data_IF_688213721903
#
_entry.id   IF_688213721903
#
_cell.length_a   1.000
_cell.length_b   1.000
_cell.length_c   1.000
_cell.angle_alpha   90.00
_cell.angle_beta   90.00
_cell.angle_gamma   90.00
#
_symmetry.space_group_name_H-M   'P 1'
#
loop_
_entity.id
_entity.type
_entity.pdbx_description
1 polymer ?
#
# COMPACT_ATOMS: atom_id res chain seq x y z
N UNK A 1 0.88 18.07 -12.26
CA UNK A 1 1.56 17.68 -11.12
C UNK A 1 2.28 16.15 -10.92
N UNK A 2 3.17 16.19 -10.44
CA UNK A 2 3.99 14.32 -10.62
C UNK A 2 3.26 13.88 -9.75
N UNK A 3 3.15 12.04 -10.72
CA UNK A 3 2.54 11.19 -9.85
C UNK A 3 2.52 11.11 -8.48
N UNK A 4 3.85 11.12 -7.60
CA UNK A 4 4.03 10.83 -6.53
C UNK A 4 3.56 12.33 -5.84
N UNK A 5 3.20 13.10 -6.02
CA UNK A 5 2.54 14.42 -5.43
C UNK A 5 0.94 14.02 -5.59
N UNK A 6 0.33 13.39 -6.60
CA UNK A 6 -0.86 13.02 -6.69
C UNK A 6 -1.08 12.29 -6.07
N UNK A 7 -0.49 11.24 -5.66
CA UNK A 7 -0.51 9.60 -4.50
C UNK A 7 -0.60 10.39 -3.06
N UNK A 8 0.31 11.45 -2.86
CA UNK A 8 0.57 11.86 -1.63
C UNK A 8 -0.82 12.43 -1.36
N UNK A 9 -1.18 13.54 -1.91
CA UNK A 9 -2.36 13.84 -1.99
C UNK A 9 -3.53 13.14 -1.47
N UNK A 10 -3.57 11.83 -2.13
CA UNK A 10 -4.90 10.97 -2.37
C UNK A 10 -4.92 10.35 -1.04
N UNK A 11 -3.19 10.09 -0.51
CA UNK A 11 -3.84 9.10 0.47
C UNK A 11 -3.88 10.56 1.69
N UNK A 12 -3.16 11.44 1.85
CA UNK A 12 -3.47 12.90 2.61
C UNK A 12 -5.27 12.94 3.14
N UNK A 13 -5.81 12.90 1.65
CA UNK A 13 -7.08 13.33 1.33
C UNK A 13 -8.52 12.42 2.03
N UNK A 14 -7.58 11.05 1.64
CA UNK A 14 -8.61 9.96 1.78
C UNK A 14 -8.58 8.79 2.96
N UNK A 15 -7.14 8.98 3.13
CA UNK A 15 -6.76 7.88 4.68
C UNK A 15 -6.42 9.26 6.10
N UNK A 16 -8.03 9.04 6.12
CA UNK A 16 -7.99 9.56 7.80
C UNK A 16 -7.71 8.91 8.97
N UNK A 17 -7.67 7.70 9.20
CA UNK A 17 -7.61 7.04 9.93
C UNK A 17 -6.46 6.04 9.74
N UNK A 18 -5.62 5.74 10.48
CA UNK A 18 -4.05 5.04 10.70
C UNK A 18 -4.14 3.85 10.71
N UNK A 19 -4.36 2.99 10.47
CA UNK A 19 -4.84 1.63 10.69
C UNK A 19 -2.97 0.70 10.77
N UNK A 20 -3.27 -0.35 11.75
CA UNK A 20 -2.03 -1.81 11.77
C UNK A 20 -2.53 -2.69 10.91
N UNK A 21 -2.42 -3.29 9.61
CA UNK A 21 -2.82 -4.49 9.00
C UNK A 21 -1.85 -5.55 9.93
N UNK A 22 -2.92 -6.30 9.93
CA UNK A 22 -2.25 -7.52 10.81
C UNK A 22 -2.72 -8.91 10.20
N UNK A 23 -1.65 -9.79 9.55
CA UNK A 23 -2.05 -10.85 8.53
C UNK A 23 -0.68 -11.83 9.20
N UNK A 24 -1.04 -13.12 8.44
CA UNK A 24 -0.20 -14.32 8.86
C UNK A 24 0.10 -14.75 7.22
N UNK A 25 1.56 -15.13 7.03
CA UNK A 25 1.87 -15.65 6.19
C UNK A 25 2.79 -16.72 6.75
N UNK A 26 2.91 -17.69 6.29
CA UNK A 26 3.61 -19.15 6.40
C UNK A 26 3.72 -19.47 8.26
N UNK A 27 2.49 -19.15 8.86
CA UNK A 27 2.45 -19.19 10.35
C UNK A 27 3.17 -18.28 11.03
N UNK A 28 3.90 -17.42 10.38
CA UNK A 28 4.34 -16.04 11.25
C UNK A 28 3.37 -14.92 11.20
N UNK A 29 2.84 -14.06 11.93
CA UNK A 29 2.34 -12.88 12.04
C UNK A 29 3.31 -11.53 11.94
N UNK A 30 2.77 -11.18 10.80
CA UNK A 30 3.08 -9.51 10.16
C UNK A 30 2.12 -8.54 11.03
N UNK A 31 2.84 -7.38 10.98
CA UNK A 31 2.41 -5.95 11.23
C UNK A 31 2.34 -5.20 10.95
N UNK A 32 1.66 -3.93 9.86
CA UNK A 32 2.70 -3.36 8.98
C UNK A 32 1.52 -2.08 9.55
N UNK A 33 2.16 -0.84 9.10
CA UNK A 33 1.24 0.53 9.67
C UNK A 33 0.97 0.97 8.02
N UNK A 34 -0.29 1.40 8.49
CA UNK A 34 -0.49 2.52 7.03
C UNK A 34 0.74 2.97 5.92
N UNK A 35 1.33 3.99 7.12
CA UNK A 35 2.41 4.37 6.56
C UNK A 35 3.28 4.30 5.30
N UNK A 36 3.89 2.82 6.56
CA UNK A 36 4.92 2.21 5.76
C UNK A 36 4.30 2.08 4.19
N UNK A 37 3.50 1.46 3.87
CA UNK A 37 2.83 1.18 2.56
C UNK A 37 2.59 2.10 1.75
N UNK A 38 2.33 3.08 2.41
CA UNK A 38 2.19 4.07 1.39
C UNK A 38 3.31 4.59 0.82
N UNK A 39 4.42 5.02 1.88
CA UNK A 39 5.62 5.42 1.74
C UNK A 39 6.54 4.59 0.48
N UNK A 40 6.07 3.08 0.43
CA UNK A 40 6.69 2.31 -0.93
C UNK A 40 6.07 2.25 -1.99
N UNK A 41 4.31 2.49 -1.74
CA UNK A 41 3.68 2.58 -2.85
C UNK A 41 4.39 4.71 -3.67
N UNK A 42 4.58 5.60 -3.33
CA UNK A 42 5.16 6.77 -3.28
C UNK A 42 6.76 6.76 -3.62
N UNK A 43 7.09 6.10 -3.57
CA UNK A 43 8.77 5.62 -3.57
C UNK A 43 8.74 4.38 -4.69
N UNK A 44 8.06 4.54 -5.45
CA UNK A 44 7.69 2.81 -6.20
C UNK A 44 8.39 3.64 -7.67
N UNK A 45 8.60 2.67 -8.86
CA UNK A 45 9.06 3.73 -9.64
C UNK A 45 7.14 3.99 -10.71
N UNK A 46 8.01 4.82 -11.28
CA UNK A 46 6.96 5.83 -12.23
C UNK A 46 6.15 4.63 -13.00
N UNK A 47 6.26 3.73 -13.37
CA UNK A 47 5.91 2.58 -14.36
C UNK A 47 4.90 1.67 -13.67
N UNK A 48 5.37 1.40 -12.45
CA UNK A 48 4.26 1.10 -11.24
C UNK A 48 3.83 1.79 -10.53
N UNK A 49 3.96 2.71 -10.58
CA UNK A 49 2.91 3.89 -9.53
C UNK A 49 1.61 4.53 -11.37
N UNK A 50 2.01 4.38 -12.44
CA UNK A 50 0.81 4.41 -12.91
C UNK A 50 0.16 3.25 -13.29
N UNK A 51 0.40 2.29 -12.93
CA UNK A 51 -0.68 0.98 -12.72
C UNK A 51 -1.27 1.28 -11.59
N UNK A 52 -0.53 1.62 -10.42
CA UNK A 52 -1.58 1.82 -8.73
C UNK A 52 -2.66 3.00 -8.52
N UNK A 53 -2.04 3.84 -9.43
CA UNK A 53 -2.81 4.84 -9.44
C UNK A 53 -4.13 5.14 -10.05
N UNK A 54 -4.69 4.55 -10.87
CA UNK A 54 -6.13 3.88 -11.93
C UNK A 54 -7.11 3.74 -10.68
N UNK A 55 -6.38 2.74 -9.96
CA UNK A 55 -6.84 1.66 -9.04
C UNK A 55 -6.92 2.33 -7.41
N UNK A 56 -6.42 2.76 -6.84
CA UNK A 56 -6.30 3.72 -5.67
C UNK A 56 -7.43 4.50 -5.74
N UNK A 57 -7.40 5.63 -7.26
CA UNK A 57 -8.05 6.66 -7.19
C UNK A 57 -9.62 5.89 -7.24
N UNK A 58 -10.13 4.99 -8.24
CA UNK A 58 -11.23 4.32 -8.01
C UNK A 58 -11.81 3.82 -6.41
N UNK A 59 -10.61 3.13 -5.49
CA UNK A 59 -10.84 2.77 -4.24
C UNK A 59 -11.16 4.07 -3.34
N UNK A 60 -10.81 5.09 -3.32
CA UNK A 60 -10.90 6.22 -2.47
C UNK A 60 -12.01 7.34 -2.22
N UNK A 61 -12.83 6.45 -2.95
CA UNK A 61 -14.61 7.09 -2.42
C UNK A 61 -14.54 6.04 -1.49
N UNK A 62 -14.03 4.97 -1.04
CA UNK A 62 -14.26 4.66 0.44
C UNK A 62 -12.96 4.06 1.40
N UNK A 63 -12.61 4.97 2.23
CA UNK A 63 -11.41 4.30 2.92
C UNK A 63 -11.28 3.22 3.25
N UNK A 64 -12.21 2.55 3.72
CA UNK A 64 -12.08 0.97 4.19
C UNK A 64 -11.59 0.04 2.73
N UNK A 65 -12.77 0.86 1.68
CA UNK A 65 -12.12 -0.21 0.83
C UNK A 65 -10.57 -0.06 0.33
N UNK A 66 -9.85 1.23 0.15
CA UNK A 66 -8.86 1.48 0.15
C UNK A 66 -7.74 1.06 1.29
N UNK A 67 -8.30 0.96 2.44
CA UNK A 67 -7.25 0.23 3.17
C UNK A 67 -7.31 -1.27 3.54
N UNK A 68 -8.08 -2.27 2.73
CA UNK A 68 -8.28 -3.39 2.41
C UNK A 68 -7.21 -3.68 1.24
N UNK A 69 -7.23 -2.92 0.34
CA UNK A 69 -6.56 -2.89 -0.86
C UNK A 69 -5.05 -2.46 -0.19
N UNK A 70 -4.93 -1.83 0.49
CA UNK A 70 -3.30 -1.28 1.10
C UNK A 70 -2.88 -2.64 1.93
N UNK A 71 -3.91 -3.21 2.60
CA UNK A 71 -3.22 -4.05 3.38
C UNK A 71 -3.52 -5.57 2.35
N UNK A 72 -3.69 -5.67 1.07
CA UNK A 72 -3.40 -6.64 0.02
C UNK A 72 -2.20 -6.53 -0.56
N UNK A 73 -1.85 -4.99 -0.85
CA UNK A 73 -0.66 -4.91 -1.43
C UNK A 73 0.77 -5.25 -0.08
N UNK A 74 0.40 -4.59 1.31
CA UNK A 74 1.34 -5.00 2.18
C UNK A 74 1.90 -6.42 2.35
N UNK A 75 0.42 -7.33 2.12
CA UNK A 75 0.76 -8.92 2.19
C UNK A 75 1.77 -9.44 0.85
N UNK A 76 1.30 -8.53 -0.05
CA UNK A 76 2.45 -8.89 -1.33
C UNK A 76 3.70 -8.70 -1.61
N UNK A 77 3.59 -7.59 -0.82
CA UNK A 77 5.17 -7.04 -0.22
C UNK A 77 6.23 -7.72 0.55
N UNK A 78 5.88 -8.46 1.99
CA UNK A 78 5.98 -9.03 2.57
C UNK A 78 6.08 -10.71 1.64
N UNK A 79 5.60 -11.09 1.30
CA UNK A 79 5.67 -12.16 0.25
C UNK A 79 6.80 -12.29 -0.71
N UNK A 80 7.29 -10.90 -1.61
CA UNK A 80 7.85 -10.83 -2.51
C UNK A 80 9.07 -10.72 -1.43
N UNK A 81 9.32 -9.76 -0.32
CA UNK A 81 10.85 -9.84 0.55
C UNK A 81 11.14 -11.20 0.70
N UNK A 82 10.10 -11.65 1.54
CA UNK A 82 10.49 -13.23 2.10
C UNK A 82 11.71 -14.07 1.18
N UNK A 83 10.38 -14.02 -0.14
CA UNK A 83 11.24 -15.25 -1.13
C UNK A 83 12.57 -14.49 -1.76
N UNK A 84 12.96 -13.04 -1.56
CA UNK A 84 14.70 -12.68 -1.88
C UNK A 84 15.23 -13.08 -0.29
N UNK A 85 14.91 -13.22 0.70
CA UNK A 85 15.75 -13.51 1.95
C UNK A 85 16.23 -14.53 1.95
N UNK A 86 16.03 -15.70 1.13
CA UNK A 86 16.17 -17.37 1.07
C UNK A 86 17.40 -17.40 0.35
N UNK A 87 18.31 -16.77 -0.58
CA UNK A 87 19.07 -16.64 -1.64
C UNK A 87 19.96 -16.36 -1.10
#
# INVERSE_FOLDING_TARGET
>A
MSLPLQLQQLFTEKLTVHKRYRFSINEQLHMMDTAFIVNEIITASEEEMEILFPILTNMSENEDALHDYLEYLATIYVQTNERHSTF
#
